data_IF_448207375322
#
_entry.id   IF_448207375322
#
_cell.length_a   1.000
_cell.length_b   1.000
_cell.length_c   1.000
_cell.angle_alpha   90.00
_cell.angle_beta   90.00
_cell.angle_gamma   90.00
#
_symmetry.space_group_name_H-M   'P 1'
#
loop_
_entity.id
_entity.type
_entity.pdbx_description
1 polymer ?
#
# COMPACT_ATOMS: atom_id res chain seq x y z
N UNK A 1 -30.72 30.63 10.99
CA UNK A 1 -29.75 30.56 9.30
C UNK A 1 -28.59 30.47 9.71
N UNK A 2 -27.45 31.78 10.63
CA UNK A 2 -26.29 32.54 9.97
C UNK A 2 -25.48 31.75 10.72
N UNK A 3 -25.79 30.93 11.81
CA UNK A 3 -25.24 29.59 12.74
C UNK A 3 -24.64 28.17 12.21
N UNK A 4 -25.63 28.07 11.49
CA UNK A 4 -25.43 27.12 10.92
C UNK A 4 -24.53 26.79 9.74
N UNK A 5 -24.77 27.87 8.69
CA UNK A 5 -24.07 28.12 7.63
C UNK A 5 -22.58 28.22 7.93
N UNK A 6 -21.95 28.86 9.51
CA UNK A 6 -20.63 29.01 9.69
C UNK A 6 -20.20 27.35 9.78
N UNK A 7 -20.68 26.98 10.47
CA UNK A 7 -20.65 25.27 11.27
C UNK A 7 -20.30 24.21 9.68
N UNK A 8 -20.60 24.70 9.02
CA UNK A 8 -20.86 23.91 7.73
C UNK A 8 -19.71 24.48 6.74
N UNK A 9 -19.26 25.58 6.55
CA UNK A 9 -17.74 26.29 6.28
C UNK A 9 -17.00 26.17 7.04
N UNK A 10 -16.51 26.02 8.30
CA UNK A 10 -15.50 25.52 9.28
C UNK A 10 -15.60 23.67 9.36
N UNK A 11 -16.34 22.82 8.70
CA UNK A 11 -16.53 21.93 8.51
C UNK A 11 -16.21 21.23 7.03
N UNK A 12 -16.22 22.35 6.37
CA UNK A 12 -15.47 21.89 5.41
C UNK A 12 -14.05 22.12 4.82
N UNK A 13 -14.04 23.59 5.75
CA UNK A 13 -12.58 23.91 5.87
C UNK A 13 -11.68 23.04 6.15
N UNK A 14 -11.90 22.31 7.54
CA UNK A 14 -11.54 21.55 8.45
C UNK A 14 -11.13 20.05 7.67
N UNK A 15 -12.06 19.77 7.13
CA UNK A 15 -12.37 18.11 6.23
C UNK A 15 -11.26 18.21 4.94
N UNK A 16 -11.18 19.43 4.37
CA UNK A 16 -10.85 20.34 3.70
C UNK A 16 -9.02 19.64 3.95
N UNK A 17 -8.87 20.35 4.79
CA UNK A 17 -7.54 20.24 5.43
C UNK A 17 -6.98 19.39 5.48
N UNK A 18 -7.92 18.16 6.70
CA UNK A 18 -7.00 16.94 6.71
C UNK A 18 -7.08 15.90 5.23
N UNK A 19 -7.98 16.12 4.53
CA UNK A 19 -8.37 14.98 3.64
C UNK A 19 -7.41 16.06 2.83
N UNK A 20 -6.75 17.55 2.91
CA UNK A 20 -5.70 17.83 2.29
C UNK A 20 -4.18 17.66 2.38
N UNK A 21 -4.29 17.00 3.90
CA UNK A 21 -3.13 16.45 4.57
C UNK A 21 -2.53 15.22 3.99
N UNK A 22 -3.17 14.56 4.10
CA UNK A 22 -3.05 13.52 3.82
C UNK A 22 -2.96 12.61 2.40
N UNK A 23 -3.78 13.50 1.65
CA UNK A 23 -3.70 13.66 0.59
C UNK A 23 -2.62 14.91 -0.46
N UNK A 24 -2.11 15.59 0.33
CA UNK A 24 -0.45 16.02 0.52
C UNK A 24 0.82 15.89 0.58
N UNK A 25 0.72 14.63 1.86
CA UNK A 25 1.36 13.77 2.16
C UNK A 25 1.78 12.78 1.23
N UNK A 26 0.84 12.06 1.03
CA UNK A 26 0.33 11.14 -0.50
C UNK A 26 1.18 11.63 -1.78
N UNK A 27 0.63 13.00 -2.15
CA UNK A 27 0.93 13.26 -3.48
C UNK A 27 2.43 14.08 -3.63
N UNK A 28 3.44 14.64 -2.06
CA UNK A 28 4.18 14.72 -2.11
C UNK A 28 5.30 13.88 -1.86
N UNK A 29 4.43 12.42 -0.78
CA UNK A 29 5.60 11.65 -1.33
C UNK A 29 5.71 11.03 -2.66
N UNK A 30 4.79 11.00 -3.44
CA UNK A 30 4.52 10.58 -4.86
C UNK A 30 5.66 11.31 -5.87
N UNK A 31 5.34 12.70 -5.37
CA UNK A 31 6.65 13.22 -6.28
C UNK A 31 8.01 13.35 -6.17
N UNK A 32 8.45 12.66 -4.66
CA UNK A 32 9.68 13.09 -3.98
C UNK A 32 9.85 11.20 -4.32
N UNK A 33 9.29 10.04 -4.06
CA UNK A 33 9.34 8.96 -3.97
C UNK A 33 9.30 8.39 -5.25
N UNK A 34 8.31 9.13 -6.48
CA UNK A 34 8.36 8.29 -7.75
C UNK A 34 9.99 8.33 -8.27
N UNK A 35 10.35 9.60 -8.41
CA UNK A 35 12.03 9.96 -8.68
C UNK A 35 12.77 8.96 -8.06
N UNK A 36 12.67 9.04 -6.87
CA UNK A 36 13.44 8.08 -5.91
C UNK A 36 13.54 6.23 -6.15
N UNK A 37 11.96 6.01 -6.36
CA UNK A 37 11.77 4.65 -7.09
C UNK A 37 12.29 4.30 -8.21
N UNK A 38 12.53 5.69 -9.56
CA UNK A 38 13.18 4.75 -10.49
C UNK A 38 14.48 4.94 -10.21
N UNK A 39 14.93 5.31 -9.10
CA UNK A 39 16.72 5.32 -9.01
C UNK A 39 16.87 4.15 -7.59
N UNK A 40 16.18 4.35 -6.66
CA UNK A 40 15.72 2.84 -5.77
C UNK A 40 15.70 1.81 -5.87
N UNK A 41 14.18 1.28 -6.55
CA UNK A 41 13.50 0.43 -7.10
C UNK A 41 13.97 -0.86 -7.81
N UNK A 42 15.43 -0.64 -7.60
CA UNK A 42 16.05 -1.88 -8.43
C UNK A 42 15.92 -2.91 -7.90
N UNK A 43 14.62 -3.67 -7.16
CA UNK A 43 14.31 -4.50 -6.62
C UNK A 43 15.36 -6.00 -7.32
N UNK A 44 15.42 -6.82 -6.49
CA UNK A 44 16.06 -8.23 -7.13
C UNK A 44 16.79 -7.50 -8.44
N UNK A 45 17.18 -9.04 -9.45
CA UNK A 45 18.40 -8.66 -10.49
C UNK A 45 18.07 -7.10 -11.36
N UNK A 46 17.27 -6.47 -11.22
CA UNK A 46 17.54 -5.14 -11.73
C UNK A 46 18.12 -4.07 -10.53
N UNK A 47 18.83 -4.55 -9.55
CA UNK A 47 19.83 -3.87 -8.84
C UNK A 47 21.31 -4.71 -9.73
N UNK A 48 21.32 -5.86 -9.64
CA UNK A 48 22.83 -6.23 -10.21
C UNK A 48 22.58 -5.50 -11.68
N UNK A 49 23.71 -4.03 -11.77
CA UNK A 49 24.24 -4.04 -12.50
C UNK A 49 24.32 -4.95 -13.69
N UNK A 50 24.39 -5.66 -15.14
CA UNK A 50 24.59 -6.48 -16.20
C UNK A 50 23.42 -6.64 -16.60
N UNK A 51 23.36 -6.40 -17.66
CA UNK A 51 22.86 -6.80 -19.20
C UNK A 51 21.63 -6.39 -19.50
N UNK A 52 21.86 -4.44 -19.41
CA UNK A 52 20.81 -3.86 -20.25
C UNK A 52 22.19 -3.04 -21.16
N UNK A 53 22.19 -3.18 -22.53
CA UNK A 53 23.27 -2.60 -23.12
C UNK A 53 23.01 -0.71 -22.79
N UNK A 54 24.53 0.22 -22.33
CA UNK A 54 24.67 1.59 -22.67
C UNK A 54 23.68 1.94 -23.46
N UNK A 55 23.39 1.43 -24.98
CA UNK A 55 22.92 2.05 -26.02
C UNK A 55 21.63 2.63 -26.01
N UNK A 56 20.75 1.32 -25.02
CA UNK A 56 19.71 2.19 -24.79
C UNK A 56 18.92 3.07 -23.26
N UNK A 57 19.76 2.96 -22.81
CA UNK A 57 19.33 4.21 -21.59
C UNK A 57 19.80 5.63 -22.32
N UNK A 58 19.38 6.04 -22.16
CA UNK A 58 19.33 8.27 -22.36
C UNK A 58 20.49 8.27 -20.50
N UNK A 59 21.58 8.00 -21.26
CA UNK A 59 22.96 8.33 -20.20
C UNK A 59 22.34 9.54 -19.00
N UNK A 60 21.68 9.50 -18.35
CA UNK A 60 21.29 11.15 -17.40
C UNK A 60 23.19 11.73 -16.89
N UNK A 61 23.37 12.69 -17.78
CA UNK A 61 24.74 13.46 -17.12
C UNK A 61 24.19 14.44 -16.17
N UNK A 62 24.46 14.26 -14.68
CA UNK A 62 24.22 15.49 -14.01
C UNK A 62 24.74 16.48 -14.47
N UNK A 63 24.35 17.26 -14.00
CA UNK A 63 24.73 19.05 -14.48
C UNK A 63 25.55 19.99 -13.68
N UNK A 64 25.51 19.50 -12.36
CA UNK A 64 26.62 19.92 -11.00
C UNK A 64 27.06 19.11 -10.33
N UNK A 65 27.68 19.77 -9.82
CA UNK A 65 28.94 19.16 -8.73
C UNK A 65 28.19 18.50 -7.59
N UNK A 66 26.93 19.35 -6.89
CA UNK A 66 25.64 19.28 -6.13
C UNK A 66 25.45 17.82 -6.37
N UNK A 67 24.77 18.12 -7.74
CA UNK A 67 23.81 16.85 -8.17
C UNK A 67 24.94 15.75 -8.22
N UNK A 68 26.06 15.20 -8.32
CA UNK A 68 26.81 14.40 -8.91
C UNK A 68 27.07 14.15 -6.95
N UNK A 69 27.33 15.02 -6.35
CA UNK A 69 27.38 14.61 -4.70
C UNK A 69 26.57 14.34 -4.39
N UNK A 70 25.24 14.49 -4.49
CA UNK A 70 23.45 14.28 -3.95
C UNK A 70 23.32 12.89 -4.73
N UNK A 71 23.57 12.30 -5.75
CA UNK A 71 23.10 11.06 -6.58
C UNK A 71 24.19 10.30 -5.59
N UNK A 72 25.38 10.41 -5.35
CA UNK A 72 26.60 9.45 -4.71
C UNK A 72 25.93 9.57 -3.03
N UNK A 73 25.63 10.49 -2.27
CA UNK A 73 24.99 10.21 -1.07
C UNK A 73 23.64 9.84 -0.76
N UNK A 74 22.80 10.27 -2.05
CA UNK A 74 21.83 9.15 -1.99
C UNK A 74 21.37 7.66 -2.08
N UNK A 75 22.29 7.03 -2.70
CA UNK A 75 23.23 5.99 -3.37
C UNK A 75 24.13 5.03 -2.25
N UNK A 76 24.35 6.12 -1.14
CA UNK A 76 25.05 5.23 -0.27
C UNK A 76 24.70 4.10 0.23
N UNK A 77 25.64 3.20 0.22
CA UNK A 77 25.06 1.42 0.81
C UNK A 77 23.98 1.88 2.40
N UNK A 78 25.06 2.72 3.71
CA UNK A 78 24.53 3.02 4.62
C UNK A 78 22.79 3.31 4.30
N UNK A 79 22.27 3.46 3.65
CA UNK A 79 20.60 3.79 3.08
C UNK A 79 19.74 2.33 2.84
N UNK A 80 20.53 1.09 2.68
CA UNK A 80 20.01 0.26 2.03
C UNK A 80 19.81 -0.93 3.06
N UNK A 81 18.76 -1.09 3.08
CA UNK A 81 18.07 -2.33 4.14
C UNK A 81 17.59 -3.75 3.43
N UNK A 82 18.08 -4.35 3.63
CA UNK A 82 17.35 -6.07 3.09
C UNK A 82 16.12 -6.06 3.04
N UNK A 83 15.14 -5.99 1.83
CA UNK A 83 14.29 -6.04 1.09
C UNK A 83 13.35 -6.91 2.53
N UNK A 84 13.59 -8.14 2.55
CA UNK A 84 13.13 -8.57 3.80
C UNK A 84 12.62 -8.12 5.20
N UNK A 85 13.13 -7.26 5.26
CA UNK A 85 13.69 -6.64 6.48
C UNK A 85 12.39 -5.55 6.46
N UNK A 86 12.26 -4.38 5.45
CA UNK A 86 11.66 -3.51 5.09
C UNK A 86 9.95 -4.01 4.69
N UNK A 87 9.79 -5.19 4.38
CA UNK A 87 8.68 -5.53 4.12
C UNK A 87 7.83 -6.40 5.25
N UNK A 88 9.01 -6.95 6.46
CA UNK A 88 8.43 -7.01 7.71
C UNK A 88 7.83 -5.83 8.65
N UNK A 89 8.71 -4.40 8.56
CA UNK A 89 8.75 -3.80 9.13
C UNK A 89 7.32 -3.02 8.89
N UNK A 90 6.33 -3.21 7.72
CA UNK A 90 5.44 -2.21 7.19
C UNK A 90 4.26 -3.36 7.88
N UNK A 91 4.25 -4.49 7.51
CA UNK A 91 3.23 -5.84 7.95
C UNK A 91 3.10 -5.52 9.83
N UNK A 92 4.38 -5.70 9.94
CA UNK A 92 4.41 -5.62 11.59
C UNK A 92 3.71 -3.90 12.43
N UNK A 93 4.43 -3.06 11.64
CA UNK A 93 4.32 -1.72 12.12
C UNK A 93 2.79 -1.79 12.09
N UNK A 94 1.81 -1.89 10.88
CA UNK A 94 0.28 -2.26 10.50
C UNK A 94 -0.07 -2.70 11.62
N UNK A 95 0.04 -4.16 12.44
CA UNK A 95 -0.34 -4.78 12.88
C UNK A 95 -0.15 -4.60 14.23
N UNK A 96 0.61 -4.14 15.19
CA UNK A 96 0.47 -3.61 15.73
C UNK A 96 -0.17 -2.07 16.07
N UNK A 97 -0.26 -1.13 15.36
CA UNK A 97 -0.63 -0.26 15.63
C UNK A 97 -2.37 -0.61 15.32
N UNK A 98 -3.16 -1.27 14.42
CA UNK A 98 -4.10 -1.81 14.34
C UNK A 98 -4.54 -2.65 15.24
N UNK A 99 -3.94 -3.70 15.89
CA UNK A 99 -4.14 -4.02 17.10
C UNK A 99 -4.57 -3.22 18.76
N UNK A 100 -3.72 -2.54 18.44
CA UNK A 100 -4.01 -1.44 19.64
C UNK A 100 -4.51 -0.40 20.02
N UNK A 101 -5.39 -0.12 18.49
CA UNK A 101 -6.55 -0.01 18.33
C UNK A 101 -8.20 -0.35 18.93
N UNK A 102 -7.76 -1.76 18.04
CA UNK A 102 -9.14 -2.53 18.39
C UNK A 102 -9.45 -2.67 19.67
N UNK A 103 -7.80 -3.02 20.41
CA UNK A 103 -7.78 -3.18 21.90
C UNK A 103 -8.19 -2.36 22.84
N UNK A 104 -8.08 -0.85 22.51
CA UNK A 104 -8.54 -0.06 23.20
C UNK A 104 -10.42 0.32 22.77
N UNK A 105 -10.60 -0.09 21.47
CA UNK A 105 -12.32 -0.41 21.35
C UNK A 105 -12.89 -1.28 22.25
N UNK A 106 -12.01 -2.25 22.10
CA UNK A 106 -12.53 -3.12 23.20
C UNK A 106 -12.68 -3.43 24.78
N UNK A 107 -11.31 -2.59 25.11
CA UNK A 107 -11.46 -2.40 26.66
C UNK A 107 -12.48 -1.21 26.89
N UNK A 108 -12.65 0.00 25.85
CA UNK A 108 -13.76 0.94 26.18
C UNK A 108 -15.35 0.42 26.35
N UNK A 109 -15.74 -0.47 25.28
CA UNK A 109 -16.87 -1.42 25.28
C UNK A 109 -17.11 -2.08 26.09
N UNK A 110 -16.40 -3.09 26.83
CA UNK A 110 -16.29 -3.77 27.97
C UNK A 110 -16.30 -3.57 29.41
N UNK A 111 -15.53 -2.33 29.21
CA UNK A 111 -14.95 -1.78 31.15
C UNK A 111 -15.73 -0.44 30.79
N UNK A 112 -16.36 0.26 29.77
CA UNK A 112 -16.48 1.86 30.05
C UNK A 112 -14.97 2.50 30.65
N UNK A 113 -13.63 2.18 30.42
CA UNK A 113 -12.56 2.71 31.13
C UNK A 113 -11.98 3.29 29.68
N UNK A 114 -11.64 4.64 29.85
CA UNK A 114 -10.46 5.54 28.91
C UNK A 114 -9.24 4.99 28.91
N UNK A 115 -8.86 4.31 28.19
CA UNK A 115 -7.22 3.92 28.02
C UNK A 115 -6.50 5.38 27.16
N UNK A 116 -5.85 5.63 27.53
CA UNK A 116 -5.15 6.73 26.83
C UNK A 116 -4.19 5.75 25.88
N UNK A 117 -4.36 5.55 24.93
CA UNK A 117 -3.32 4.59 23.58
C UNK A 117 -3.28 6.09 22.46
N UNK A 118 -1.86 6.85 22.57
CA UNK A 118 -1.43 7.83 21.80
C UNK A 118 -2.50 8.07 21.17
N UNK A 119 -3.58 9.73 21.54
CA UNK A 119 -4.13 10.07 20.67
C UNK A 119 -3.39 11.10 19.87
N UNK A 120 -4.09 11.25 18.48
CA UNK A 120 -3.22 12.79 17.50
C UNK A 120 -4.00 14.06 18.59
N UNK A 121 -3.06 13.94 19.04
CA UNK A 121 -3.40 15.51 19.91
C UNK A 121 -3.68 16.72 19.17
N UNK A 122 -4.96 16.70 18.07
CA UNK A 122 -5.48 17.71 17.75
C UNK A 122 -6.67 17.50 16.82
N UNK A 123 -7.56 17.17 17.49
CA UNK A 123 -9.04 17.36 16.56
C UNK A 123 -10.18 17.46 17.71
N UNK A 124 -10.92 18.71 17.50
CA UNK A 124 -11.49 19.79 18.60
C UNK A 124 -13.05 18.57 18.45
N UNK A 125 -13.45 18.76 19.92
CA UNK A 125 -14.88 19.00 19.90
C UNK A 125 -16.24 18.70 19.45
N UNK A 126 -15.91 17.80 18.77
CA UNK A 126 -16.94 16.62 17.97
C UNK A 126 -17.23 15.10 18.11
N UNK A 127 -16.07 14.83 19.16
CA UNK A 127 -16.01 13.88 19.67
C UNK A 127 -16.38 13.11 20.76
N UNK A 128 -17.89 13.62 20.79
CA UNK A 128 -18.54 13.41 22.11
C UNK A 128 -19.18 12.22 21.83
N UNK A 129 -19.38 11.40 20.90
CA UNK A 129 -20.14 9.93 20.74
C UNK A 129 -18.50 9.03 20.61
N UNK A 130 -17.92 8.12 21.57
CA UNK A 130 -16.95 7.36 21.86
C UNK A 130 -17.49 6.18 21.15
N UNK A 131 -18.26 6.07 20.54
CA UNK A 131 -19.40 4.98 19.59
C UNK A 131 -18.15 4.60 18.50
N UNK A 132 -17.60 3.48 18.49
CA UNK A 132 -17.10 3.12 16.86
C UNK A 132 -17.99 2.46 16.31
N UNK A 133 -18.34 3.33 14.98
CA UNK A 133 -19.23 2.36 14.16
C UNK A 133 -18.82 0.97 13.49
N UNK A 134 -19.83 0.16 13.56
CA UNK A 134 -19.53 -1.19 13.25
C UNK A 134 -19.00 -1.15 12.02
N UNK A 135 -19.29 -0.23 10.99
CA UNK A 135 -18.11 -0.27 9.77
C UNK A 135 -16.49 -0.73 9.85
N UNK A 136 -16.77 0.89 10.87
CA UNK A 136 -15.13 0.94 11.27
C UNK A 136 -14.18 -0.41 11.85
N UNK A 137 -14.97 -1.09 12.44
CA UNK A 137 -14.92 -2.21 13.08
C UNK A 137 -14.58 -3.35 12.19
N UNK A 138 -15.45 -3.15 11.50
CA UNK A 138 -15.02 -4.58 10.24
C UNK A 138 -13.61 -3.99 9.53
N UNK A 139 -13.47 -2.96 8.93
CA UNK A 139 -12.92 -2.38 8.41
C UNK A 139 -11.16 -3.04 9.22
N UNK A 140 -11.07 -2.32 10.35
CA UNK A 140 -10.36 -2.55 11.03
C UNK A 140 -9.52 -4.04 11.58
N UNK A 141 -10.75 -5.06 11.14
CA UNK A 141 -10.71 -6.17 11.93
C UNK A 141 -9.84 -6.55 10.28
N UNK A 142 -11.02 -6.05 8.93
CA UNK A 142 -10.35 -7.04 8.11
C UNK A 142 -8.51 -6.76 7.30
N UNK A 143 -8.36 -5.03 7.49
CA UNK A 143 -6.96 -4.67 7.67
C UNK A 143 -5.97 -5.51 8.79
N UNK A 144 -6.23 -5.79 9.80
CA UNK A 144 -5.66 -6.80 11.01
C UNK A 144 -5.73 -8.07 10.18
N UNK A 145 -6.60 -8.58 9.78
CA UNK A 145 -6.54 -9.91 8.79
C UNK A 145 -5.36 -9.85 7.51
N UNK A 146 -5.30 -8.47 6.80
CA UNK A 146 -4.37 -8.48 6.17
C UNK A 146 -3.45 -8.80 6.34
N UNK A 147 -3.00 -7.87 7.40
CA UNK A 147 -1.77 -7.40 7.93
C UNK A 147 -1.14 -8.89 8.16
N UNK A 148 -1.87 -9.95 9.10
CA UNK A 148 -1.25 -11.18 9.57
C UNK A 148 -1.15 -11.59 8.35
N UNK A 149 -1.75 -12.44 7.33
CA UNK A 149 -1.77 -12.65 5.97
C UNK A 149 -0.26 -12.38 5.62
N UNK A 150 -0.20 -11.28 5.26
CA UNK A 150 0.91 -10.61 4.44
C UNK A 150 2.70 -10.72 5.19
N UNK A 151 2.21 -10.61 6.59
CA UNK A 151 3.27 -10.67 7.72
C UNK A 151 3.61 -12.05 7.70
N UNK A 152 2.65 -13.05 7.52
CA UNK A 152 2.95 -14.68 7.37
C UNK A 152 3.67 -14.52 6.11
N UNK A 153 3.05 -14.03 4.91
CA UNK A 153 3.89 -14.30 3.93
C UNK A 153 5.11 -14.06 3.63
N UNK A 154 5.28 -12.89 3.86
CA UNK A 154 6.78 -12.45 4.09
C UNK A 154 7.83 -13.26 5.33
N UNK A 155 7.21 -13.82 5.84
CA UNK A 155 8.36 -14.59 7.03
C UNK A 155 8.16 -16.43 6.40
N UNK A 156 7.54 -16.64 5.52
CA UNK A 156 7.15 -18.51 5.42
C UNK A 156 7.02 -18.79 4.27
N UNK A 157 6.44 -17.48 3.44
CA UNK A 157 5.92 -17.64 2.08
C UNK A 157 6.89 -17.04 0.81
N UNK A 158 7.34 -15.93 0.83
CA UNK A 158 8.21 -15.25 0.18
C UNK A 158 9.75 -15.31 0.23
N UNK A 159 10.46 -15.43 -0.60
CA UNK A 159 11.63 -16.08 -0.70
C UNK A 159 12.43 -14.33 -1.36
N UNK A 160 12.75 -14.06 -0.94
CA UNK A 160 13.44 -12.54 -1.18
C UNK A 160 14.71 -13.02 -1.29
N UNK A 161 15.55 -12.68 -2.83
CA UNK A 161 16.69 -12.39 -3.20
C UNK A 161 18.06 -11.70 -2.21
N UNK A 162 18.71 -12.79 -1.76
CA UNK A 162 20.10 -12.51 -0.64
C UNK A 162 20.20 -10.91 -1.25
N UNK A 163 20.49 -10.63 -2.66
CA UNK A 163 20.90 -9.12 -3.33
C UNK A 163 20.15 -8.25 -3.18
N UNK A 164 18.77 -8.61 -2.88
CA UNK A 164 17.38 -7.72 -2.67
C UNK A 164 17.83 -6.65 -1.78
N UNK A 165 17.73 -5.32 -1.74
CA UNK A 165 18.17 -4.04 -1.16
C UNK A 165 16.42 -2.63 -1.11
N UNK A 166 16.26 -2.54 0.03
CA UNK A 166 15.11 -1.60 -0.18
C UNK A 166 16.07 -0.09 0.58
N UNK A 167 15.35 1.23 0.12
CA UNK A 167 15.85 2.23 0.23
C UNK A 167 15.31 2.41 1.94
N UNK A 168 16.21 3.17 2.76
CA UNK A 168 15.31 3.26 4.34
C UNK A 168 14.10 4.42 4.10
N UNK A 169 14.53 5.65 3.05
CA UNK A 169 13.70 6.63 2.71
C UNK A 169 12.24 5.87 2.42
N UNK A 170 11.82 4.63 1.49
CA UNK A 170 11.20 4.10 0.82
C UNK A 170 10.35 2.97 2.24
N UNK A 171 11.39 2.45 2.86
CA UNK A 171 10.82 1.87 4.21
C UNK A 171 9.81 2.92 4.72
N UNK A 172 10.81 4.24 5.30
CA UNK A 172 10.02 5.05 6.24
C UNK A 172 8.58 5.21 5.23
N UNK A 173 8.85 5.74 4.12
CA UNK A 173 6.99 5.98 3.67
C UNK A 173 6.25 4.67 3.49
N UNK A 174 6.88 3.87 3.21
CA UNK A 174 6.00 2.11 4.06
C UNK A 174 5.03 2.13 5.15
N UNK A 175 6.15 2.40 6.29
CA UNK A 175 5.39 2.32 7.37
C UNK A 175 4.37 3.49 7.49
N UNK A 176 4.43 4.45 7.12
CA UNK A 176 3.81 6.00 7.45
C UNK A 176 2.78 5.50 7.06
N UNK A 177 2.77 5.44 5.13
CA UNK A 177 1.16 5.00 4.63
C UNK A 177 0.61 3.56 5.14
N UNK A 178 0.87 2.53 5.86
CA UNK A 178 0.44 1.85 6.69
C UNK A 178 -0.29 2.07 7.45
N UNK A 179 0.21 2.99 8.50
CA UNK A 179 -0.18 3.39 9.62
C UNK A 179 -1.61 4.76 9.33
N UNK A 180 -1.26 5.26 8.23
CA UNK A 180 -2.11 5.90 8.01
C UNK A 180 -3.22 5.39 7.92
N UNK A 181 -3.12 4.35 6.52
CA UNK A 181 -4.01 3.53 6.29
C UNK A 181 -5.12 2.71 7.33
N UNK A 182 -4.03 2.57 8.36
CA UNK A 182 -4.73 1.69 9.49
C UNK A 182 -5.54 2.97 10.13
N UNK A 183 -5.41 4.14 10.73
CA UNK A 183 -6.22 5.01 11.14
C UNK A 183 -7.07 5.69 10.01
N UNK A 184 -7.02 5.60 8.97
CA UNK A 184 -8.25 6.08 7.87
C UNK A 184 -9.39 5.87 8.05
N UNK A 185 -10.17 5.27 8.85
CA UNK A 185 -11.43 5.06 9.51
C UNK A 185 -11.64 6.06 10.30
N UNK A 186 -10.59 6.20 11.38
CA UNK A 186 -11.13 7.00 12.35
C UNK A 186 -10.74 8.55 12.23
N UNK A 187 -10.16 9.05 11.17
CA UNK A 187 -10.11 10.39 11.17
C UNK A 187 -11.26 11.47 10.09
N UNK A 188 -12.04 10.65 9.47
CA UNK A 188 -12.65 11.11 8.70
C UNK A 188 -14.44 11.24 9.44
N UNK A 189 -14.39 12.74 9.44
CA UNK A 189 -15.18 13.56 10.62
C UNK A 189 -17.03 13.22 9.90
N UNK A 190 -17.02 12.05 8.20
CA UNK A 190 -18.48 11.86 7.97
C UNK A 190 -18.88 11.35 8.67
N UNK A 191 -18.11 9.98 10.09
CA UNK A 191 -18.40 8.79 10.57
C UNK A 191 -19.36 9.35 12.14
N UNK A 192 -18.72 10.82 12.73
CA UNK A 192 -19.29 11.26 14.01
C UNK A 192 -20.36 11.84 13.79
N UNK A 193 -20.35 12.87 12.52
CA UNK A 193 -21.36 13.38 12.60
C UNK A 193 -22.86 13.11 11.47
N UNK A 194 -22.61 11.82 11.14
CA UNK A 194 -23.55 11.20 9.94
C UNK A 194 -24.86 10.85 11.33
N UNK A 195 -26.17 10.93 11.26
CA UNK A 195 -26.94 10.21 12.05
C UNK A 195 -26.52 8.42 11.93
N UNK A 196 -27.03 7.92 13.10
CA UNK A 196 -26.43 6.60 12.95
C UNK A 196 -27.02 6.13 11.56
N UNK A 197 -25.72 6.32 10.96
CA UNK A 197 -26.04 5.66 8.95
C UNK A 197 -26.47 3.80 9.90
N UNK A 198 -27.42 3.27 9.26
CA UNK A 198 -27.95 2.21 9.17
C UNK A 198 -27.46 1.34 8.57
N UNK A 199 -26.32 0.79 8.75
CA UNK A 199 -25.33 -0.66 8.34
C UNK A 199 -25.92 -1.31 7.22
N UNK A 200 -25.49 -0.45 5.98
CA UNK A 200 -25.23 -1.32 4.77
C UNK A 200 -24.97 -2.75 4.74
N UNK A 201 -25.95 -3.47 4.90
CA UNK A 201 -25.54 -5.23 4.73
C UNK A 201 -24.79 -5.20 3.47
N UNK A 202 -25.14 -4.48 2.23
CA UNK A 202 -25.25 -4.83 0.90
C UNK A 202 -23.09 -4.43 0.76
N UNK A 203 -23.09 -3.69 1.57
CA UNK A 203 -22.10 -2.66 1.16
C UNK A 203 -20.90 -3.98 2.11
N UNK A 204 -20.98 -4.08 2.96
CA UNK A 204 -20.05 -5.19 3.94
C UNK A 204 -20.22 -6.92 2.97
N UNK A 205 -21.29 -7.06 2.72
CA UNK A 205 -21.21 -8.59 1.79
C UNK A 205 -20.64 -8.62 0.80
N UNK A 206 -20.76 -6.84 -0.09
CA UNK A 206 -19.76 -6.99 -1.40
C UNK A 206 -18.44 -6.71 -1.01
N UNK A 207 -18.46 -5.79 0.04
CA UNK A 207 -16.50 -5.58 0.59
C UNK A 207 -16.46 -6.58 0.80
N UNK A 208 -16.68 -7.46 1.70
CA UNK A 208 -16.54 -8.80 2.43
C UNK A 208 -16.12 -9.75 1.14
N UNK A 209 -16.95 -9.89 0.21
CA UNK A 209 -16.49 -11.03 -1.08
C UNK A 209 -15.11 -10.51 -1.65
N UNK A 210 -15.38 -9.37 -2.02
CA UNK A 210 -14.40 -8.73 -2.83
C UNK A 210 -13.23 -8.50 -2.02
N UNK A 211 -12.96 -8.45 -0.90
CA UNK A 211 -11.61 -8.69 -0.11
C UNK A 211 -11.18 -10.28 -0.05
N UNK A 212 -12.10 -11.03 0.25
CA UNK A 212 -11.65 -12.67 0.59
C UNK A 212 -11.29 -12.25 -1.36
N UNK A 213 -11.59 -12.52 -2.16
CA UNK A 213 -11.38 -12.99 -4.27
C UNK A 213 -10.12 -12.10 -3.95
N UNK A 214 -10.00 -11.30 -3.49
CA UNK A 214 -8.45 -10.10 -3.76
C UNK A 214 -7.36 -10.80 -2.78
N UNK A 215 -7.74 -11.32 -1.61
CA UNK A 215 -6.68 -11.72 -0.84
C UNK A 215 -6.12 -13.54 -1.22
N UNK A 216 -7.39 -13.67 -1.72
CA UNK A 216 -6.96 -15.55 -2.36
C UNK A 216 -6.48 -15.52 -3.76
N UNK A 217 -6.42 -14.64 -4.56
CA UNK A 217 -5.63 -14.53 -6.09
C UNK A 217 -4.65 -13.89 -5.31
N UNK A 218 -4.30 -12.53 -4.58
CA UNK A 218 -2.95 -12.09 -4.40
C UNK A 218 -2.03 -13.23 -3.54
N UNK A 219 -2.67 -14.35 -2.47
CA UNK A 219 -1.81 -14.86 -1.41
C UNK A 219 -1.46 -16.50 -2.98
N UNK A 220 -2.46 -16.96 -3.80
CA UNK A 220 -2.00 -17.78 -4.67
C UNK A 220 -0.91 -17.41 -5.67
N UNK A 221 -0.92 -15.88 -6.52
CA UNK A 221 -0.35 -15.45 -6.98
C UNK A 221 1.62 -15.62 -5.98
N UNK A 222 1.37 -15.05 -4.56
CA UNK A 222 2.43 -14.80 -3.95
C UNK A 222 3.47 -16.44 -3.57
N UNK A 223 2.52 -17.57 -3.79
CA UNK A 223 3.23 -19.31 -3.95
C UNK A 223 3.50 -19.12 -5.15
N UNK A 224 3.33 -19.29 -6.32
CA UNK A 224 3.23 -19.23 -7.42
C UNK A 224 4.83 -18.76 -7.75
N UNK A 225 5.09 -17.23 -7.31
CA UNK A 225 6.22 -16.77 -7.24
C UNK A 225 7.34 -16.93 -6.64
N UNK A 226 6.61 -17.71 -5.67
CA UNK A 226 7.90 -18.51 -4.10
C UNK A 226 8.19 -19.61 -4.46
N UNK A 227 7.31 -20.44 -5.74
CA UNK A 227 7.65 -21.41 -6.32
C UNK A 227 8.94 -21.66 -7.02
N UNK A 228 8.60 -21.04 -7.86
CA UNK A 228 9.71 -20.06 -9.46
C UNK A 228 11.18 -20.20 -8.17
N UNK A 229 11.34 -19.27 -7.41
CA UNK A 229 12.81 -19.33 -6.52
C UNK A 229 13.45 -20.56 -5.98
N UNK A 230 12.52 -22.06 -5.84
CA UNK A 230 12.70 -22.99 -4.95
C UNK A 230 13.09 -23.77 -6.42
N UNK A 231 13.09 -23.49 -7.25
CA UNK A 231 13.56 -24.24 -8.55
C UNK A 231 15.02 -25.00 -8.56
N UNK A 232 15.86 -25.62 -8.88
CA UNK A 232 17.09 -26.02 -8.68
C UNK A 232 18.31 -25.20 -9.54
N UNK A 233 17.38 -24.60 -10.64
CA UNK A 233 18.19 -23.68 -11.64
C UNK A 233 17.30 -22.06 -11.51
N UNK A 234 17.17 -21.75 -9.63
CA UNK A 234 16.77 -20.46 -9.38
C UNK A 234 17.75 -19.52 -9.34
N UNK A 235 18.95 -19.39 -10.15
CA UNK A 235 19.58 -18.61 -10.72
C UNK A 235 19.28 -17.97 -11.87
N UNK A 236 18.27 -18.59 -12.66
CA UNK A 236 17.45 -17.41 -13.73
C UNK A 236 16.61 -17.23 -13.48
N UNK A 237 15.66 -16.00 -14.09
CA UNK A 237 14.40 -15.63 -13.77
C UNK A 237 13.59 -16.49 -15.03
N UNK A 238 12.55 -16.96 -14.20
CA UNK A 238 11.36 -17.29 -15.21
C UNK A 238 10.07 -16.61 -15.21
N UNK A 239 9.53 -17.01 -16.13
CA UNK A 239 8.29 -16.28 -16.47
C UNK A 239 6.87 -16.91 -15.84
N UNK A 240 6.24 -16.32 -14.55
CA UNK A 240 5.37 -16.91 -14.02
C UNK A 240 3.93 -17.27 -14.91
N UNK A 241 3.72 -18.80 -14.31
CA UNK A 241 2.43 -19.24 -14.99
C UNK A 241 1.28 -19.64 -14.15
N UNK A 242 -0.20 -19.51 -13.97
CA UNK A 242 -0.78 -20.04 -13.45
C UNK A 242 -1.95 -18.96 -12.97
N UNK A 243 -2.81 -18.94 -12.67
CA UNK A 243 -4.03 -18.18 -12.00
C UNK A 243 -3.60 -16.68 -13.39
N UNK A 244 -4.26 -15.61 -12.52
CA UNK A 244 -4.13 -14.73 -13.10
C UNK A 244 -3.20 -13.74 -13.97
N UNK A 245 -1.75 -14.89 -13.31
CA UNK A 245 -0.78 -14.66 -14.73
C UNK A 245 -0.84 -15.01 -15.85
N UNK A 246 -1.93 -15.45 -16.15
CA UNK A 246 -2.12 -15.76 -17.77
C UNK A 246 -2.64 -14.39 -18.66
N UNK A 247 -3.18 -13.50 -17.84
CA UNK A 247 -3.89 -12.48 -18.50
C UNK A 247 -3.06 -11.08 -17.95
N UNK A 248 -1.97 -10.91 -17.09
CA UNK A 248 -1.49 -9.86 -16.90
C UNK A 248 -0.11 -10.07 -16.09
N UNK A 249 1.12 -9.15 -16.02
CA UNK A 249 2.66 -9.38 -15.59
C UNK A 249 2.43 -9.67 -13.96
N UNK A 250 1.72 -8.93 -13.69
CA UNK A 250 1.25 -8.68 -11.81
C UNK A 250 -0.02 -8.83 -11.51
N UNK A 251 -0.54 -9.64 -11.60
CA UNK A 251 -1.70 -10.38 -10.72
C UNK A 251 -1.76 -9.25 -9.61
N UNK A 252 -0.85 -10.20 -9.00
CA UNK A 252 -0.69 -9.69 -7.22
C UNK A 252 -1.23 -8.53 -7.14
N UNK A 253 -0.63 -7.42 -7.66
CA UNK A 253 -1.02 -6.30 -7.39
C UNK A 253 -2.35 -5.66 -8.09
N UNK A 254 -3.39 -6.06 -9.12
CA UNK A 254 -4.54 -5.98 -8.94
C UNK A 254 -5.37 -6.40 -8.09
N UNK A 255 -4.74 -7.92 -7.15
CA UNK A 255 -5.01 -8.31 -5.99
C UNK A 255 -5.29 -7.44 -4.97
N UNK A 256 -4.28 -6.60 -4.58
CA UNK A 256 -4.30 -5.49 -3.67
C UNK A 256 -4.71 -4.50 -3.85
N UNK A 257 -5.52 -3.87 -5.23
CA UNK A 257 -6.17 -3.00 -5.76
C UNK A 257 -7.86 -3.04 -5.07
N UNK A 258 -7.72 -4.43 -5.46
CA UNK A 258 -9.29 -4.80 -5.03
C UNK A 258 -9.09 -4.95 -3.34
N UNK A 259 -8.52 -5.32 -2.87
CA UNK A 259 -8.41 -5.64 -0.96
C UNK A 259 -8.43 -4.29 -0.89
N UNK A 260 -7.81 -2.69 -1.22
CA UNK A 260 -8.09 -1.46 -0.82
C UNK A 260 -9.58 -0.92 -1.34
N UNK A 261 -9.55 -1.23 -2.72
CA UNK A 261 -11.59 -1.00 -2.66
C UNK A 261 -12.35 -1.78 -1.87
N UNK A 262 -12.31 -3.03 -1.07
CA UNK A 262 -13.26 -4.04 -0.66
C UNK A 262 -13.36 -3.17 0.77
N UNK A 263 -11.96 -2.46 1.43
CA UNK A 263 -12.24 -1.37 2.07
C UNK A 263 -12.77 -0.11 2.22
N UNK A 264 -12.54 0.57 0.69
CA UNK A 264 -13.43 1.80 1.26
C UNK A 264 -14.78 1.54 0.90
N UNK A 265 -15.47 0.22 -0.05
CA UNK A 265 -16.79 -0.50 -0.19
C UNK A 265 -17.58 -0.14 1.30
N UNK A 266 -16.43 -0.85 2.17
CA UNK A 266 -17.23 -0.81 3.35
C UNK A 266 -16.93 -0.15 4.48
N UNK A 267 -16.28 0.81 4.28
CA UNK A 267 -16.00 1.78 4.99
C UNK A 267 -16.74 3.45 4.76
N UNK A 268 -17.04 3.50 3.48
CA UNK A 268 -17.58 4.65 2.62
C UNK A 268 -16.89 6.10 2.57
N UNK A 269 -15.88 6.09 3.14
CA UNK A 269 -15.26 7.06 3.78
C UNK A 269 -13.85 7.51 2.36
N UNK A 270 -14.47 9.02 2.35
CA UNK A 270 -13.31 9.80 1.09
C UNK A 270 -12.16 9.11 1.55
N UNK A 271 -11.47 9.28 3.09
CA UNK A 271 -9.74 8.70 3.30
C UNK A 271 -9.96 7.72 2.11
N UNK A 272 -10.74 6.25 2.65
CA UNK A 272 -10.23 5.21 2.01
C UNK A 272 -10.12 5.34 0.57
N UNK A 273 -11.03 5.88 -0.08
CA UNK A 273 -11.38 6.03 -1.64
C UNK A 273 -9.77 6.63 -2.05
N UNK A 274 -9.41 7.42 -1.35
CA UNK A 274 -8.16 8.12 -1.62
C UNK A 274 -6.73 7.26 -1.18
N UNK A 275 -6.78 6.58 -0.46
CA UNK A 275 -5.93 4.69 -0.24
C UNK A 275 -5.68 3.74 -1.33
N UNK A 276 -7.27 3.84 -1.72
CA UNK A 276 -7.53 3.45 -3.14
C UNK A 276 -6.64 3.85 -4.14
N UNK A 277 -6.44 4.77 -4.49
CA UNK A 277 -5.73 5.85 -5.51
C UNK A 277 -4.74 5.90 -5.24
N UNK A 278 -3.80 6.22 -4.50
CA UNK A 278 -2.64 5.95 -3.87
C UNK A 278 -2.19 4.54 -4.33
N UNK A 279 -2.74 3.36 -3.67
CA UNK A 279 -2.17 2.12 -3.92
C UNK A 279 -2.70 2.34 -5.52
N UNK A 280 -3.30 2.42 -6.34
CA UNK A 280 -3.32 1.68 -7.49
C UNK A 280 -2.45 3.00 -8.70
N UNK A 281 -2.42 4.19 -7.96
CA UNK A 281 -1.45 4.32 -8.82
C UNK A 281 0.60 4.72 -8.78
N UNK A 282 0.77 3.32 -7.29
CA UNK A 282 1.86 3.09 -7.26
C UNK A 282 2.31 1.91 -7.53
N UNK A 283 1.07 0.86 -7.34
CA UNK A 283 0.99 -0.23 -8.36
C UNK A 283 0.97 -0.62 -9.71
N UNK A 284 0.59 0.41 -10.34
CA UNK A 284 0.60 0.71 -11.50
C UNK A 284 1.89 1.16 -12.53
N UNK A 285 2.33 1.91 -11.70
CA UNK A 285 3.87 2.67 -12.02
C UNK A 285 4.51 1.35 -11.65
N UNK A 286 4.97 0.67 -10.83
CA UNK A 286 5.60 -0.87 -10.37
C UNK A 286 5.39 -2.02 -11.27
N UNK A 287 3.96 -2.27 -11.50
CA UNK A 287 3.41 -2.90 -12.74
C UNK A 287 4.11 -2.44 -14.07
N UNK A 288 3.73 -1.51 -14.50
CA UNK A 288 4.17 -1.23 -16.03
C UNK A 288 5.81 -1.42 -15.94
N UNK A 289 6.60 -0.95 -15.31
CA UNK A 289 8.39 -1.24 -14.89
C UNK A 289 8.62 -2.81 -15.02
N UNK A 290 7.79 -3.37 -14.54
CA UNK A 290 7.89 -5.29 -14.39
C UNK A 290 6.87 -5.68 -15.84
N UNK A 291 6.52 -5.35 -16.28
CA UNK A 291 5.93 -5.72 -17.66
C UNK A 291 7.08 -5.04 -18.68
N UNK A 292 7.30 -4.16 -18.70
CA UNK A 292 8.65 -3.97 -19.19
C UNK A 292 10.08 -4.28 -19.23
N UNK A 293 10.49 -4.69 -18.19
CA UNK A 293 12.00 -5.91 -17.82
C UNK A 293 11.32 -7.21 -18.40
N UNK A 294 10.21 -7.57 -17.83
CA UNK A 294 9.86 -8.99 -18.90
C UNK A 294 10.30 -9.05 -20.03
N UNK A 295 9.88 -7.92 -20.78
CA UNK A 295 9.42 -8.13 -22.35
C UNK A 295 11.15 -7.73 -23.46
N UNK A 296 11.92 -6.80 -22.04
CA UNK A 296 13.21 -6.55 -22.31
C UNK A 296 14.41 -7.94 -22.07
N UNK A 297 13.67 -8.75 -20.71
CA UNK A 297 14.69 -10.29 -20.48
C UNK A 297 14.07 -11.13 -21.68
N UNK A 298 12.86 -11.94 -21.58
CA UNK A 298 12.35 -12.79 -22.86
C UNK A 298 12.30 -12.82 -23.95
N UNK A 299 13.03 -13.02 -25.15
CA UNK A 299 12.69 -12.88 -26.26
C UNK A 299 10.91 -13.02 -26.48
N UNK A 300 10.26 -13.96 -26.24
CA UNK A 300 9.00 -14.49 -26.65
C UNK A 300 8.20 -13.99 -26.00
N UNK A 301 8.08 -13.00 -24.74
CA UNK A 301 7.06 -12.45 -23.68
C UNK A 301 5.95 -12.38 -24.51
N UNK A 302 6.15 -11.10 -25.61
CA UNK A 302 5.11 -10.63 -26.74
C UNK A 302 4.03 -11.39 -26.67
N UNK A 303 4.64 -12.54 -27.49
CA UNK A 303 3.61 -13.47 -27.57
C UNK A 303 2.58 -14.45 -26.51
N UNK A 304 2.80 -13.92 -25.21
CA UNK A 304 1.95 -14.48 -24.35
C UNK A 304 0.69 -13.12 -24.20
N UNK A 305 0.75 -11.88 -25.35
CA UNK A 305 -0.24 -10.98 -24.67
C UNK A 305 -0.66 -10.69 -23.70
N UNK A 306 -0.04 -10.45 -22.46
CA UNK A 306 -0.38 -10.24 -21.19
C UNK A 306 -0.31 -8.62 -21.19
N UNK A 307 -0.53 -8.05 -20.02
CA UNK A 307 -1.31 -6.91 -19.89
C UNK A 307 -0.04 -6.67 -18.81
N UNK A 308 0.13 -5.00 -18.15
CA UNK A 308 0.83 -5.27 -17.13
C UNK A 308 0.13 -5.15 -15.85
N UNK A 309 -1.19 -4.62 -15.71
CA UNK A 309 -2.05 -5.79 -14.39
C UNK A 309 -3.60 -5.13 -14.53
N UNK A 310 -3.96 -4.52 -15.16
CA UNK A 310 -5.34 -4.59 -15.57
C UNK A 310 -5.70 -5.34 -16.83
N UNK A 311 -6.30 -6.62 -16.66
CA UNK A 311 -6.51 -7.53 -18.17
C UNK A 311 -7.18 -6.55 -19.07
N UNK A 312 -6.64 -7.39 -20.39
CA UNK A 312 -7.08 -6.86 -21.56
C UNK A 312 -7.18 -4.87 -21.82
N UNK A 313 -6.47 -4.20 -20.58
CA UNK A 313 -6.74 -2.98 -20.72
C UNK A 313 -5.00 -2.51 -20.73
N UNK A 314 -4.72 -2.25 -19.57
CA UNK A 314 -3.28 -2.53 -18.84
C UNK A 314 -1.97 -3.24 -18.57
#
# INVERSE_FOLDING_TARGET
>A
AGRTMVLVDVWIVRSGVRVGFVAMILLCWGSIFVPLLSRSSKYGKLAERHRIPESKMHEYRPSSSFERWLIKFVNHPAFFLPSRVGFRLFYSALLSINTAFILKVLVWELTGLRVGVLWPMATSSCTTSSHIEPAQLFVMIMMELHAVRRLYECWRVHRFSPSSRQHILVTAGGVCFYILAALSPLVDPGIGCAPKASVKWWAIASGVLLFVVGSYHQSTCHRILARLRRQPNSRRYSVPAGDWFQLVSSPHYLAEILIYAALAIVSETTTQWLCVAWVTSNLCVTASRTHQWYRAQFPNYDMLNRKAIIPFLY
#
